data_IF_577328010642
#
_entry.id   IF_577328010642
#
_cell.length_a   1.000
_cell.length_b   1.000
_cell.length_c   1.000
_cell.angle_alpha   90.00
_cell.angle_beta   90.00
_cell.angle_gamma   90.00
#
_symmetry.space_group_name_H-M   'P 1'
#
loop_
_entity.id
_entity.type
_entity.pdbx_description
1 polymer ?
#
# COMPACT_ATOMS: atom_id res chain seq x y z
N UNK A 1 21.35 3.92 -25.98
CA UNK A 1 19.43 4.13 -25.72
C UNK A 1 19.58 4.41 -24.20
N UNK A 2 19.19 5.23 -23.57
CA UNK A 2 18.72 5.13 -22.19
C UNK A 2 17.82 3.58 -21.78
N UNK A 3 17.85 2.56 -20.81
CA UNK A 3 17.47 1.69 -20.50
C UNK A 3 15.72 1.95 -20.39
N UNK A 4 15.18 1.31 -21.08
CA UNK A 4 13.65 2.07 -20.73
C UNK A 4 13.15 0.54 -20.18
N UNK A 5 12.77 0.39 -18.82
CA UNK A 5 12.17 -0.39 -17.73
C UNK A 5 10.29 -0.33 -18.27
N UNK A 6 10.27 -1.92 -18.26
CA UNK A 6 8.69 -2.63 -18.65
C UNK A 6 8.06 -1.65 -17.55
N UNK A 7 8.26 -1.37 -16.24
CA UNK A 7 7.95 -0.87 -15.25
C UNK A 7 8.77 -0.19 -13.88
N UNK A 8 8.15 0.94 -14.01
CA UNK A 8 8.20 2.11 -12.33
C UNK A 8 7.51 1.33 -10.96
N UNK A 9 7.88 0.61 -10.39
CA UNK A 9 7.05 0.13 -9.25
C UNK A 9 7.04 1.03 -8.33
N UNK A 10 6.14 1.72 -7.53
CA UNK A 10 6.23 1.97 -6.22
C UNK A 10 5.37 1.24 -4.78
N UNK A 11 6.13 0.65 -3.97
CA UNK A 11 5.78 -0.26 -2.87
C UNK A 11 5.91 0.41 -1.69
N UNK A 12 4.78 0.64 -1.49
CA UNK A 12 4.58 0.83 0.64
C UNK A 12 4.58 -0.18 1.09
N UNK A 13 5.76 0.25 2.29
CA UNK A 13 5.73 -0.87 3.41
C UNK A 13 6.71 -2.06 3.14
N UNK A 14 7.66 -1.62 2.51
CA UNK A 14 8.74 -2.24 1.74
C UNK A 14 9.94 -3.28 2.67
N UNK A 15 10.04 -2.36 4.00
CA UNK A 15 10.78 -2.88 4.92
C UNK A 15 10.84 -4.57 5.35
N UNK A 16 9.49 -4.38 5.51
CA UNK A 16 8.62 -6.03 5.91
C UNK A 16 7.53 -6.71 5.07
N UNK A 17 7.64 -8.31 5.49
CA UNK A 17 6.43 -8.86 5.39
C UNK A 17 6.29 -8.70 3.37
N UNK A 18 4.73 -8.77 3.23
CA UNK A 18 4.86 -8.87 1.94
C UNK A 18 5.40 -8.04 1.00
N UNK A 19 5.25 -6.69 1.08
CA UNK A 19 5.94 -5.63 0.49
C UNK A 19 7.57 -5.44 0.45
N UNK A 20 7.96 -6.09 1.26
CA UNK A 20 9.47 -6.53 1.33
C UNK A 20 9.70 -7.71 0.57
N UNK A 21 8.92 -9.05 0.61
CA UNK A 21 9.19 -10.13 -0.37
C UNK A 21 8.65 -9.60 -1.64
N UNK A 22 7.72 -8.76 -2.14
CA UNK A 22 7.46 -8.38 -3.27
C UNK A 22 8.04 -7.56 -4.10
N UNK A 23 9.34 -6.40 -3.31
CA UNK A 23 10.44 -5.90 -3.59
C UNK A 23 11.51 -6.83 -4.38
N UNK A 24 11.59 -7.90 -3.66
CA UNK A 24 13.04 -8.75 -3.54
C UNK A 24 12.68 -9.62 -4.63
N UNK A 25 11.37 -10.08 -4.86
CA UNK A 25 11.11 -11.26 -5.86
C UNK A 25 10.69 -10.27 -7.41
N UNK A 26 10.07 -9.01 -7.54
CA UNK A 26 10.27 -8.22 -9.01
C UNK A 26 11.43 -8.09 -9.57
N UNK A 27 12.73 -7.64 -8.26
CA UNK A 27 13.97 -7.51 -8.63
C UNK A 27 14.99 -8.77 -9.10
N UNK A 28 14.74 -9.55 -8.52
CA UNK A 28 15.60 -11.10 -8.80
C UNK A 28 14.98 -11.51 -9.74
N UNK A 29 13.47 -11.68 -10.67
CA UNK A 29 13.15 -12.27 -11.21
C UNK A 29 12.84 -11.47 -12.95
N UNK A 30 13.45 -10.01 -12.90
CA UNK A 30 13.59 -9.11 -13.96
C UNK A 30 14.21 -7.88 -13.72
N UNK A 31 15.77 -8.06 -14.70
CA UNK A 31 15.85 -6.63 -14.81
C UNK A 31 15.46 -5.47 -15.68
N UNK A 32 14.13 -5.67 -15.94
CA UNK A 32 13.48 -4.78 -16.87
C UNK A 32 12.25 -3.84 -15.84
N UNK A 33 12.26 -4.22 -14.57
CA UNK A 33 11.30 -3.54 -13.41
C UNK A 33 12.31 -2.39 -12.96
N UNK A 34 12.27 -1.25 -12.47
CA UNK A 34 12.41 -0.20 -11.45
C UNK A 34 11.63 -0.11 -10.05
N UNK A 35 11.84 -0.64 -9.37
CA UNK A 35 11.95 -0.84 -8.21
C UNK A 35 11.93 0.22 -6.96
N UNK A 36 10.86 0.82 -6.42
CA UNK A 36 10.90 2.11 -5.55
C UNK A 36 10.85 1.45 -4.58
N UNK A 37 11.27 1.41 -3.47
CA UNK A 37 10.82 0.64 -1.68
C UNK A 37 10.64 1.95 -0.98
N UNK A 38 9.72 1.58 -0.29
CA UNK A 38 9.21 2.88 0.77
C UNK A 38 9.22 2.52 2.24
N UNK A 39 9.88 2.92 3.25
CA UNK A 39 10.15 2.86 4.56
C UNK A 39 9.85 3.93 5.15
N UNK A 40 9.84 3.66 6.56
CA UNK A 40 9.65 4.92 7.66
C UNK A 40 11.12 6.04 7.48
N UNK A 41 11.68 5.76 7.63
CA UNK A 41 13.06 6.40 6.82
C UNK A 41 14.23 6.44 6.23
N UNK A 42 14.73 7.05 5.52
CA UNK A 42 15.91 6.59 4.85
C UNK A 42 17.13 5.73 5.49
N UNK A 43 17.25 5.62 6.20
CA UNK A 43 18.47 4.95 6.89
C UNK A 43 17.96 3.55 6.66
N UNK A 44 16.45 2.93 7.47
CA UNK A 44 16.05 1.96 6.72
C UNK A 44 15.95 1.15 5.55
N UNK A 45 15.35 2.24 4.43
CA UNK A 45 15.99 1.51 3.32
C UNK A 45 17.00 1.39 2.77
N UNK A 46 18.20 2.34 3.20
CA UNK A 46 19.34 2.51 2.23
C UNK A 46 20.17 0.63 3.03
N UNK A 47 19.76 0.57 4.51
CA UNK A 47 19.77 -0.78 5.05
C UNK A 47 19.44 -1.78 3.64
N UNK A 48 18.02 -2.08 3.63
CA UNK A 48 17.28 -2.78 3.27
C UNK A 48 18.19 -3.04 1.72
N UNK A 49 18.50 -1.70 1.18
CA UNK A 49 19.05 -1.75 -0.61
C UNK A 49 20.21 -2.64 -0.60
N UNK A 50 21.04 -2.50 0.35
CA UNK A 50 22.06 -2.78 0.73
C UNK A 50 22.13 -3.97 1.04
N UNK A 51 21.38 -4.99 2.20
CA UNK A 51 20.82 -6.57 1.51
C UNK A 51 20.59 -7.06 0.89
N UNK A 52 19.64 -6.64 0.01
CA UNK A 52 19.25 -6.95 -1.20
C UNK A 52 20.36 -7.08 -1.99
N UNK A 53 20.94 -6.16 -2.72
CA UNK A 53 22.42 -6.45 -3.19
C UNK A 53 23.38 -6.96 -2.78
N UNK A 54 23.62 -7.19 -1.56
CA UNK A 54 24.79 -7.61 -1.01
C UNK A 54 24.42 -9.60 -1.45
N UNK A 55 22.86 -9.92 -0.83
CA UNK A 55 22.72 -11.42 -1.11
C UNK A 55 22.08 -11.57 -2.57
N UNK A 56 21.87 -10.87 -3.73
CA UNK A 56 21.50 -11.53 -4.35
C UNK A 56 22.04 -11.00 -5.78
N UNK A 57 23.45 -11.13 -6.65
CA UNK A 57 24.11 -11.13 -7.30
C UNK A 57 23.31 -10.64 -8.34
N UNK A 58 22.35 -11.24 -8.87
CA UNK A 58 21.48 -10.94 -9.96
C UNK A 58 20.90 -9.76 -10.04
N UNK A 59 20.50 -8.93 -8.79
CA UNK A 59 19.63 -7.38 -8.86
C UNK A 59 21.14 -6.50 -9.23
N UNK A 60 20.27 -5.83 -10.14
CA UNK A 60 21.20 -4.48 -10.21
C UNK A 60 21.12 -3.28 -10.07
N UNK A 61 21.97 -2.58 -8.98
CA UNK A 61 21.79 -1.61 -7.98
C UNK A 61 21.05 -0.47 -8.60
N UNK A 62 21.40 -0.45 -9.70
CA UNK A 62 20.34 0.97 -10.30
C UNK A 62 19.05 0.60 -10.86
N UNK A 63 18.43 -0.55 -10.73
CA UNK A 63 17.01 -1.02 -10.70
C UNK A 63 16.38 -0.78 -9.40
N UNK A 64 16.65 -0.43 -8.34
CA UNK A 64 16.42 -0.14 -6.82
C UNK A 64 16.65 1.33 -6.38
N UNK A 65 15.44 1.57 -6.09
CA UNK A 65 15.14 2.93 -5.31
C UNK A 65 14.83 3.36 -4.29
N UNK A 66 14.60 4.63 -3.46
CA UNK A 66 13.61 4.32 -2.36
C UNK A 66 13.32 5.58 -2.38
N UNK A 67 11.88 5.76 -1.55
CA UNK A 67 11.55 6.52 -1.10
C UNK A 67 11.22 7.01 0.61
N UNK A 68 11.07 8.06 1.80
CA UNK A 68 11.30 7.83 3.29
C UNK A 68 9.86 8.81 3.14
N UNK A 69 8.93 8.14 3.93
CA UNK A 69 7.78 8.90 4.91
C UNK A 69 7.40 7.96 6.06
N UNK A 70 7.27 8.41 6.73
CA UNK A 70 6.15 7.91 8.31
C UNK A 70 4.92 7.98 8.27
N UNK A 71 3.98 7.00 7.75
CA UNK A 71 2.99 7.29 7.32
C UNK A 71 2.19 7.90 8.49
N UNK A 72 2.18 7.66 9.90
CA UNK A 72 2.00 8.08 11.08
C UNK A 72 2.34 10.53 10.93
N UNK A 73 2.61 10.55 10.21
CA UNK A 73 3.04 11.96 9.68
C UNK A 73 2.55 12.06 8.58
N UNK A 74 1.30 12.60 8.06
CA UNK A 74 0.76 13.13 6.99
C UNK A 74 1.39 14.42 6.12
N UNK A 75 2.70 15.21 6.86
CA UNK A 75 3.20 16.50 5.95
C UNK A 75 4.70 15.25 5.53
N UNK A 76 4.94 14.28 6.00
CA UNK A 76 5.93 13.31 5.39
C UNK A 76 5.16 12.39 4.31
N UNK A 77 4.20 12.50 3.98
CA UNK A 77 3.51 11.61 3.23
C UNK A 77 3.57 12.62 2.04
N UNK A 78 2.68 13.74 2.26
CA UNK A 78 2.90 14.85 1.35
C UNK A 78 3.96 14.93 0.76
N UNK A 79 5.46 15.32 1.28
CA UNK A 79 6.69 15.06 0.83
C UNK A 79 7.27 14.38 0.20
N UNK A 80 6.88 13.40 0.52
CA UNK A 80 7.17 11.47 -0.11
C UNK A 80 6.40 11.80 -1.68
N UNK A 81 5.29 12.12 -1.52
CA UNK A 81 4.18 12.44 -2.90
C UNK A 81 5.15 13.26 -3.98
N UNK A 82 4.99 14.47 -3.45
CA UNK A 82 5.74 15.35 -4.58
C UNK A 82 7.70 14.82 -4.65
N UNK A 83 7.99 14.24 -3.83
CA UNK A 83 9.49 13.41 -4.49
C UNK A 83 9.10 12.45 -5.57
N UNK A 84 8.01 11.70 -5.36
CA UNK A 84 8.05 10.63 -5.99
C UNK A 84 7.43 11.06 -7.38
N UNK A 85 7.12 12.05 -7.82
CA UNK A 85 5.98 12.74 -8.92
C UNK A 85 7.45 13.60 -9.77
N UNK A 86 8.15 13.70 -9.02
CA UNK A 86 10.05 14.63 -9.42
C UNK A 86 10.87 13.68 -9.94
N UNK A 87 11.26 12.46 -9.33
CA UNK A 87 12.10 11.48 -9.40
C UNK A 87 11.79 10.38 -10.28
N UNK A 88 10.27 9.89 -10.24
CA UNK A 88 9.87 8.61 -10.75
C UNK A 88 8.72 8.95 -11.52
N UNK A 89 8.69 9.80 -12.50
CA UNK A 89 7.67 10.62 -14.01
C UNK A 89 7.25 9.16 -14.34
N UNK A 90 7.87 8.25 -15.15
CA UNK A 90 7.27 6.79 -15.38
C UNK A 90 6.40 6.23 -14.54
N UNK A 91 6.42 6.59 -13.30
CA UNK A 91 5.96 5.64 -12.33
C UNK A 91 4.33 5.03 -13.18
N UNK A 92 3.92 3.88 -13.03
CA UNK A 92 2.88 2.95 -13.54
C UNK A 92 2.27 1.81 -13.03
N UNK A 93 3.08 1.51 -11.99
CA UNK A 93 2.51 1.04 -10.77
C UNK A 93 2.39 1.05 -9.14
N UNK A 94 1.49 0.99 -8.63
CA UNK A 94 1.55 1.21 -7.24
C UNK A 94 0.99 0.17 -6.49
N UNK A 95 1.69 -0.36 -5.27
CA UNK A 95 2.02 -1.59 -5.05
C UNK A 95 1.34 -0.84 -2.95
N UNK A 96 0.02 -1.20 -2.73
CA UNK A 96 -0.02 -0.59 -1.02
C UNK A 96 0.10 -1.80 -0.57
N UNK A 97 1.18 -1.53 0.46
CA UNK A 97 1.72 -3.04 1.18
C UNK A 97 1.85 -2.23 3.22
N UNK A 98 1.73 -0.75 3.11
CA UNK A 98 1.87 -0.63 4.41
C UNK A 98 0.68 -0.59 5.42
N UNK A 99 0.88 -0.87 6.21
CA UNK A 99 0.09 -1.65 7.42
C UNK A 99 0.83 -1.50 9.00
N UNK A 100 -0.41 -1.03 9.61
CA UNK A 100 -0.09 -1.19 11.31
C UNK A 100 -1.05 -1.65 11.83
N UNK A 101 -1.00 -2.42 13.57
CA UNK A 101 -1.93 -2.75 14.15
C UNK A 101 -1.40 -2.28 15.23
N UNK A 102 -1.73 -1.09 15.92
CA UNK A 102 -1.76 -0.41 17.18
C UNK A 102 -2.36 -1.34 18.42
N UNK A 103 -1.86 -1.70 19.24
CA UNK A 103 -1.80 -2.69 20.37
C UNK A 103 -2.71 -2.01 21.35
N UNK A 104 -3.28 -0.09 21.59
CA UNK A 104 -3.34 0.54 22.27
C UNK A 104 -3.72 1.88 20.91
N UNK A 105 -4.89 2.13 21.62
CA UNK A 105 -5.29 3.89 21.12
C UNK A 105 -4.15 4.55 20.59
N UNK A 106 -3.33 5.25 19.82
CA UNK A 106 -2.35 6.17 19.69
C UNK A 106 -3.09 7.39 18.34
N UNK A 107 -3.36 8.48 18.96
CA UNK A 107 -3.55 9.79 18.57
C UNK A 107 -2.56 10.21 18.09
N UNK A 108 -2.04 10.41 16.57
CA UNK A 108 -1.25 10.52 16.06
C UNK A 108 -0.67 12.50 15.98
N UNK A 109 0.06 13.07 15.24
CA UNK A 109 0.49 14.46 15.70
C UNK A 109 -0.67 15.28 14.46
N UNK A 110 -0.99 14.45 13.50
CA UNK A 110 -2.20 15.15 12.86
C UNK A 110 -3.86 15.28 13.18
N UNK A 111 -3.83 14.79 14.93
CA UNK A 111 -5.20 14.54 15.49
C UNK A 111 -5.68 13.17 14.87
N UNK A 112 -5.13 12.02 14.38
CA UNK A 112 -5.97 11.15 13.67
C UNK A 112 -5.74 9.57 14.77
N UNK A 113 -6.40 8.78 15.35
CA UNK A 113 -5.99 7.02 15.27
C UNK A 113 -5.26 6.75 14.23
N UNK A 114 -4.25 6.35 14.96
CA UNK A 114 -2.80 5.42 14.08
C UNK A 114 -2.86 4.47 13.03
N UNK A 115 -3.77 3.60 13.10
CA UNK A 115 -4.19 2.76 12.17
C UNK A 115 -5.28 3.13 11.21
N UNK A 116 -6.09 4.00 11.65
CA UNK A 116 -6.71 4.42 10.76
C UNK A 116 -5.74 5.44 9.79
N UNK A 117 -4.94 6.24 10.57
CA UNK A 117 -4.43 7.38 9.33
C UNK A 117 -3.34 6.37 8.77
N UNK A 118 -2.60 5.15 9.14
CA UNK A 118 -1.02 4.67 8.15
C UNK A 118 -1.95 3.90 7.22
N UNK A 119 -2.95 3.10 7.78
CA UNK A 119 -3.87 2.03 6.80
C UNK A 119 -4.14 2.45 6.16
N UNK A 120 -5.50 3.41 6.41
CA UNK A 120 -6.03 4.10 5.39
C UNK A 120 -5.74 5.09 4.39
N UNK A 121 -6.09 6.78 5.53
CA UNK A 121 -5.94 7.79 4.64
C UNK A 121 -4.48 8.28 4.50
N UNK A 122 -3.15 7.51 4.29
CA UNK A 122 -2.46 8.14 3.74
C UNK A 122 -2.16 7.05 2.84
N UNK A 123 -2.95 5.95 2.41
CA UNK A 123 -2.69 5.62 1.12
C UNK A 123 -3.82 6.04 0.05
N UNK A 124 -5.06 6.87 1.21
CA UNK A 124 -6.10 7.38 0.26
C UNK A 124 -5.04 8.75 -0.40
N UNK A 125 -4.71 9.34 0.30
CA UNK A 125 -3.81 10.51 -0.21
C UNK A 125 -2.53 10.10 -1.11
N UNK A 126 -1.77 8.99 -1.02
CA UNK A 126 -1.11 8.70 -1.99
C UNK A 126 -1.76 8.52 -3.58
N UNK A 127 -2.64 7.50 -3.43
CA UNK A 127 -3.02 7.59 -4.57
C UNK A 127 -3.78 8.57 -5.42
N UNK A 128 -4.93 9.27 -4.73
CA UNK A 128 -5.19 10.21 -5.14
C UNK A 128 -4.33 11.14 -5.86
N UNK A 129 -3.11 11.55 -5.17
CA UNK A 129 -1.80 12.58 -5.63
C UNK A 129 -1.83 12.07 -6.55
N UNK A 130 -1.24 10.30 -7.10
CA UNK A 130 -0.46 10.05 -8.26
C UNK A 130 -1.01 9.53 -9.30
N UNK A 131 -2.96 9.64 -9.16
CA UNK A 131 -3.73 9.14 -10.60
C UNK A 131 -3.29 10.21 -11.62
N UNK A 132 -2.62 11.42 -11.90
CA UNK A 132 -2.62 12.12 -13.12
C UNK A 132 -1.23 11.26 -13.33
N UNK A 133 -0.04 11.04 -12.77
CA UNK A 133 1.23 10.38 -13.36
C UNK A 133 1.11 8.81 -13.84
N UNK A 134 -0.16 8.12 -13.20
CA UNK A 134 -0.60 6.77 -13.56
C UNK A 134 -1.30 6.80 -14.86
N UNK A 135 -2.59 7.84 -14.86
CA UNK A 135 -2.80 7.80 -16.33
C UNK A 135 -2.06 8.36 -17.50
N UNK A 136 -1.00 9.28 -17.05
CA UNK A 136 -0.06 9.18 -18.02
C UNK A 136 0.96 8.25 -18.85
N UNK A 137 1.00 7.34 -17.70
CA UNK A 137 1.88 6.33 -18.23
C UNK A 137 1.19 5.13 -18.41
N UNK A 138 0.14 4.95 -18.59
CA UNK A 138 -0.91 3.91 -19.11
C UNK A 138 -0.41 3.12 -20.18
N UNK A 139 -0.86 1.87 -19.96
CA UNK A 139 -1.31 0.70 -18.63
C UNK A 139 -0.46 0.85 -17.49
N UNK A 140 -1.63 1.56 -16.90
CA UNK A 140 -0.74 1.28 -14.85
C UNK A 140 -1.43 0.58 -14.11
N UNK A 141 -1.25 0.44 -13.29
CA UNK A 141 -1.69 -0.39 -11.83
C UNK A 141 -1.87 -0.10 -10.23
N UNK A 142 -3.08 0.03 -10.00
CA UNK A 142 -2.71 0.17 -8.54
C UNK A 142 -3.15 -1.45 -7.68
N UNK A 143 -2.43 -2.24 -6.99
CA UNK A 143 -2.62 -2.94 -6.44
C UNK A 143 -2.71 -2.81 -5.04
N UNK A 144 -3.55 -3.35 -3.92
CA UNK A 144 -3.55 -3.44 -2.51
C UNK A 144 -3.64 -4.50 -2.16
N UNK A 145 -2.73 -4.56 -1.10
CA UNK A 145 -2.36 -5.59 -0.28
C UNK A 145 -3.32 -5.46 1.06
N UNK A 146 -4.48 -6.21 0.43
CA UNK A 146 -5.89 -6.49 1.72
C UNK A 146 -5.72 -7.61 2.37
N UNK A 147 -6.79 -7.85 2.66
CA UNK A 147 -7.15 -8.78 3.88
C UNK A 147 -8.74 -9.06 4.02
N UNK A 148 -8.55 -10.66 3.90
CA UNK A 148 -9.93 -11.19 4.31
C UNK A 148 -11.03 -10.73 5.49
N UNK A 149 -10.02 -9.76 6.45
CA UNK A 149 -10.85 -9.69 7.75
C UNK A 149 -11.87 -8.63 7.63
N UNK A 150 -11.52 -7.56 6.09
CA UNK A 150 -12.70 -7.07 5.90
C UNK A 150 -13.52 -7.51 6.22
N UNK A 151 -14.27 -8.91 5.74
CA UNK A 151 -15.43 -8.81 5.81
C UNK A 151 -15.92 -9.54 7.60
N UNK A 152 -15.19 -9.13 8.45
CA UNK A 152 -15.36 -9.21 9.64
C UNK A 152 -16.15 -8.24 10.51
N UNK A 153 -16.09 -6.65 10.33
CA UNK A 153 -16.59 -5.66 10.76
C UNK A 153 -17.70 -4.71 9.71
N UNK A 154 -18.40 -4.13 10.13
CA UNK A 154 -19.51 -2.89 8.99
C UNK A 154 -18.18 -1.92 9.36
N UNK A 155 -18.78 -1.17 8.75
CA UNK A 155 -17.80 0.69 8.44
C UNK A 155 -18.55 1.01 9.39
N UNK A 156 -18.41 1.71 10.57
CA UNK A 156 -18.85 2.80 11.87
C UNK A 156 -18.67 3.59 11.10
N UNK A 157 -19.94 4.87 10.83
CA UNK A 157 -20.06 5.95 10.25
C UNK A 157 -19.47 6.75 11.49
N UNK A 158 -20.18 6.83 12.82
CA UNK A 158 -20.72 7.62 13.59
C UNK A 158 -18.81 7.54 14.83
N UNK A 159 -18.05 6.39 14.13
CA UNK A 159 -16.79 6.09 15.12
C UNK A 159 -15.96 5.77 14.00
N UNK A 160 -15.47 6.29 13.04
CA UNK A 160 -14.13 5.72 11.87
C UNK A 160 -13.02 5.36 12.76
N UNK A 161 -12.75 6.29 13.72
CA UNK A 161 -11.54 6.18 14.35
C UNK A 161 -11.43 5.44 15.07
N UNK A 162 -12.57 4.87 16.32
CA UNK A 162 -12.35 3.64 17.20
C UNK A 162 -12.19 4.47 18.52
N UNK A 163 -12.78 5.64 18.55
CA UNK A 163 -12.36 6.66 19.77
C UNK A 163 -13.62 5.95 20.89
N UNK A 164 -14.70 5.82 20.94
CA UNK A 164 -15.96 5.22 21.58
C UNK A 164 -14.78 3.90 22.51
N UNK A 165 -14.75 2.96 22.18
CA UNK A 165 -14.12 2.17 22.89
C UNK A 165 -13.07 0.81 21.54
N UNK A 166 -11.97 1.73 21.87
CA UNK A 166 -10.66 0.93 20.89
C UNK A 166 -10.47 -0.69 21.28
N UNK A 167 -10.56 -1.33 20.36
CA UNK A 167 -9.89 -2.96 19.41
C UNK A 167 -9.43 -2.70 19.00
N UNK A 168 -8.13 -3.04 18.90
CA UNK A 168 -7.02 -3.49 18.19
C UNK A 168 -7.22 -4.35 16.96
N UNK A 169 -8.16 -5.65 16.90
CA UNK A 169 -8.38 -5.86 15.69
C UNK A 169 -9.45 -5.83 15.01
N UNK A 170 -10.84 -5.10 15.85
CA UNK A 170 -11.90 -4.53 15.39
C UNK A 170 -11.55 -3.36 14.22
N UNK A 171 -10.63 -2.29 15.04
CA UNK A 171 -9.83 -0.64 14.03
C UNK A 171 -8.79 -1.80 13.16
N UNK A 172 -8.01 -2.67 13.06
CA UNK A 172 -7.33 -3.32 12.11
C UNK A 172 -8.56 -3.67 10.96
N UNK A 173 -9.17 -4.50 10.92
CA UNK A 173 -10.06 -4.81 10.29
C UNK A 173 -11.37 -4.15 9.32
N UNK A 174 -11.41 -2.85 10.57
CA UNK A 174 -12.50 -1.94 9.62
C UNK A 174 -11.00 -0.68 8.62
N UNK A 175 -10.41 -1.14 9.17
CA UNK A 175 -9.38 0.24 8.19
C UNK A 175 -9.14 -1.17 7.37
N UNK A 176 -8.67 -2.17 7.12
CA UNK A 176 -8.94 -3.50 6.14
C UNK A 176 -10.20 -3.16 4.73
N UNK A 177 -11.39 -2.99 5.66
CA UNK A 177 -12.37 -3.15 4.76
C UNK A 177 -12.56 -1.28 3.86
N UNK A 178 -12.48 -0.22 4.88
CA UNK A 178 -12.07 0.84 4.39
C UNK A 178 -11.44 0.75 2.82
N UNK A 179 -9.85 0.29 3.17
CA UNK A 179 -9.34 0.21 2.20
C UNK A 179 -9.74 -0.91 0.83
N UNK A 180 -10.70 -1.96 1.21
CA UNK A 180 -11.28 -2.22 -0.03
C UNK A 180 -12.28 -1.48 -0.76
N UNK A 181 -12.88 -0.85 0.28
CA UNK A 181 -14.17 -0.08 -0.21
C UNK A 181 -13.81 1.13 -1.30
N UNK A 182 -12.64 1.93 -0.58
CA UNK A 182 -11.44 2.80 -1.12
C UNK A 182 -11.42 2.68 -2.88
N UNK A 183 -10.85 0.87 -3.07
CA UNK A 183 -10.37 0.47 -4.41
C UNK A 183 -11.51 0.59 -5.06
N UNK A 184 -12.52 -0.08 -4.68
CA UNK A 184 -13.90 -0.44 -5.71
C UNK A 184 -14.51 0.97 -5.83
N UNK A 185 -14.59 2.35 -4.70
CA UNK A 185 -15.25 3.21 -5.56
C UNK A 185 -14.23 3.49 -6.13
N UNK A 186 -12.78 3.82 -6.45
CA UNK A 186 -12.12 4.15 -7.37
C UNK A 186 -12.07 3.56 -8.45
N UNK A 187 -12.40 2.33 -8.64
CA UNK A 187 -12.93 1.45 -9.72
C UNK A 187 -13.73 1.80 -10.31
N UNK A 188 -15.19 2.10 -9.95
CA UNK A 188 -16.11 2.74 -9.97
C UNK A 188 -16.46 3.87 -10.86
N UNK A 189 -15.26 4.59 -10.19
CA UNK A 189 -15.06 6.65 -10.41
C UNK A 189 -14.69 6.12 -12.02
N UNK A 190 -13.67 5.50 -11.93
CA UNK A 190 -12.93 5.12 -13.68
C UNK A 190 -13.81 4.77 -14.40
N UNK A 191 -14.24 3.44 -14.16
CA UNK A 191 -15.64 2.79 -14.92
C UNK A 191 -16.48 3.83 -15.64
N UNK A 192 -16.88 4.91 -14.71
CA UNK A 192 -18.21 5.29 -14.91
C UNK A 192 -17.89 6.52 -15.76
N UNK A 193 -16.47 7.02 -15.95
CA UNK A 193 -15.92 7.77 -17.49
C UNK A 193 -15.06 7.19 -17.85
N UNK A 194 -15.31 5.92 -18.61
CA UNK A 194 -15.05 4.78 -19.41
C UNK A 194 -13.17 5.01 -19.56
N UNK A 195 -12.72 5.12 -18.34
CA UNK A 195 -11.31 5.03 -18.00
C UNK A 195 -10.59 3.74 -17.62
N UNK A 196 -10.41 3.40 -19.00
CA UNK A 196 -9.53 2.33 -18.52
C UNK A 196 -8.10 2.03 -18.43
N UNK A 197 -7.41 3.52 -18.17
CA UNK A 197 -5.70 3.54 -18.46
C UNK A 197 -5.13 2.93 -16.80
N UNK A 198 -5.79 2.83 -15.85
CA UNK A 198 -5.41 2.17 -14.38
C UNK A 198 -6.12 1.21 -14.15
N UNK A 199 -5.86 -0.58 -14.01
CA UNK A 199 -6.20 -1.41 -13.82
C UNK A 199 -6.02 -1.19 -11.73
N UNK A 200 -7.34 -1.30 -10.83
CA UNK A 200 -7.37 -1.44 -10.38
C UNK A 200 -7.51 -2.57 -9.09
N UNK A 201 -6.74 -3.71 -8.36
CA UNK A 201 -7.33 -4.92 -7.69
C UNK A 201 -6.80 -4.87 -6.36
N UNK A 202 -7.34 -5.92 -5.57
CA UNK A 202 -6.86 -6.12 -4.04
C UNK A 202 -6.60 -7.36 -4.45
N UNK A 203 -5.39 -7.66 -3.77
CA UNK A 203 -4.97 -9.10 -3.29
C UNK A 203 -5.11 -9.39 -1.45
N UNK A 204 -5.71 -10.68 -1.21
CA UNK A 204 -5.12 -11.38 -0.01
C UNK A 204 -3.94 -11.22 0.54
N UNK A 205 -3.60 -10.31 1.54
CA UNK A 205 -2.41 -10.93 1.94
C UNK A 205 -2.31 -11.24 3.78
N UNK A 206 -4.05 -11.70 3.79
CA UNK A 206 -4.10 -11.90 5.47
C UNK A 206 -2.79 -12.51 6.19
N UNK A 207 -2.04 -13.50 5.58
CA UNK A 207 -1.23 -14.41 6.01
C UNK A 207 0.25 -13.42 6.37
N UNK A 208 0.21 -12.77 5.83
CA UNK A 208 1.54 -12.11 5.83
C UNK A 208 0.97 -11.07 6.75
N UNK A 209 0.16 -10.32 6.71
CA UNK A 209 0.04 -8.88 7.48
C UNK A 209 -0.25 -9.08 8.88
N UNK A 210 -0.65 -10.09 9.09
CA UNK A 210 -1.00 -10.64 10.69
C UNK A 210 0.53 -10.71 11.46
N UNK A 211 1.37 -11.01 10.47
CA UNK A 211 2.68 -11.71 11.44
C UNK A 211 3.59 -9.98 11.53
N UNK A 212 3.26 -9.22 10.73
CA UNK A 212 3.91 -8.01 10.54
C UNK A 212 3.60 -6.75 11.09
N UNK A 213 2.07 -6.61 10.63
CA UNK A 213 1.27 -5.50 11.48
C UNK A 213 1.71 -4.85 12.97
N UNK A 214 1.99 -6.30 13.55
CA UNK A 214 2.03 -5.40 14.90
C UNK A 214 3.27 -5.24 15.57
N UNK A 215 3.22 -3.40 15.56
CA UNK A 215 4.25 -2.73 15.93
C UNK A 215 4.46 -2.78 17.32
N UNK A 216 5.68 -3.23 18.15
CA UNK A 216 5.43 -2.67 19.77
C UNK A 216 6.21 -1.53 19.87
N UNK A 217 4.98 -0.89 20.71
CA UNK A 217 5.32 0.17 21.09
C UNK A 217 5.56 1.17 19.87
N UNK A 218 4.97 0.99 19.10
CA UNK A 218 5.02 2.58 18.06
C UNK A 218 6.71 2.48 17.28
N UNK A 219 7.32 2.15 17.94
CA UNK A 219 8.66 1.81 16.92
C UNK A 219 8.86 0.65 16.25
N UNK A 220 9.16 0.82 14.61
CA UNK A 220 9.59 -0.68 13.98
C UNK A 220 11.19 -0.95 14.87
N UNK A 221 10.95 -1.50 15.36
CA UNK A 221 12.36 -2.05 15.53
C UNK A 221 12.52 -3.09 14.00
N UNK A 222 13.54 -2.79 13.40
CA UNK A 222 14.46 -4.08 12.39
C UNK A 222 14.83 -4.99 13.77
N UNK A 223 14.35 -5.66 14.10
CA UNK A 223 15.29 -6.33 14.55
C UNK A 223 16.00 -7.51 13.93
N UNK A 224 17.18 -7.90 13.94
CA UNK A 224 18.53 -8.55 13.00
C UNK A 224 17.27 -9.80 12.36
N UNK A 225 16.21 -10.44 12.95
CA UNK A 225 15.53 -11.56 12.39
C UNK A 225 14.87 -10.94 11.33
N UNK A 226 15.14 -9.14 10.90
CA UNK A 226 13.81 -9.02 9.44
C UNK A 226 14.84 -9.13 8.57
N UNK A 227 16.35 -8.67 9.18
CA UNK A 227 17.13 -9.06 7.71
C UNK A 227 17.65 -10.50 7.26
N UNK A 228 17.34 -11.67 8.74
CA UNK A 228 18.02 -13.04 8.21
C UNK A 228 16.84 -13.62 8.06
N UNK A 229 15.75 -13.45 7.23
CA UNK A 229 14.57 -13.98 6.41
C UNK A 229 14.55 -13.75 4.87
N UNK A 230 16.16 -13.69 4.10
CA UNK A 230 15.95 -13.48 2.92
C UNK A 230 16.36 -14.53 1.95
N UNK A 231 16.49 -15.38 2.94
CA UNK A 231 16.27 -16.86 2.02
C UNK A 231 15.09 -17.93 2.75
N UNK A 232 14.49 -17.38 3.11
CA UNK A 232 12.96 -18.23 3.47
C UNK A 232 12.43 -18.44 2.84
N UNK A 233 11.96 -19.54 2.38
CA UNK A 233 11.22 -20.95 1.57
C UNK A 233 9.61 -20.28 2.08
N UNK A 234 8.68 -19.85 0.97
CA UNK A 234 7.40 -19.55 1.09
C UNK A 234 7.00 -18.35 1.42
N UNK A 235 7.69 -16.98 1.28
CA UNK A 235 7.19 -16.12 1.54
C UNK A 235 6.40 -15.26 0.55
N UNK A 236 4.93 -15.61 0.20
CA UNK A 236 3.93 -14.96 -0.31
C UNK A 236 4.14 -13.72 -0.89
N UNK A 237 3.83 -13.43 -2.21
CA UNK A 237 4.49 -12.43 -2.79
C UNK A 237 3.30 -11.70 -4.28
N UNK A 238 3.27 -10.60 -4.14
CA UNK A 238 2.27 -9.85 -5.06
C UNK A 238 3.23 -10.07 -6.34
N UNK A 239 4.26 -10.00 -6.13
CA UNK A 239 5.14 -10.44 -7.36
C UNK A 239 5.29 -11.56 -8.64
N UNK A 240 4.75 -12.48 -8.41
CA UNK A 240 4.45 -13.70 -9.38
C UNK A 240 2.87 -13.16 -9.98
N UNK A 241 1.96 -12.94 -9.65
CA UNK A 241 0.89 -12.54 -9.59
C UNK A 241 1.26 -11.05 -10.95
N UNK A 242 1.69 -9.80 -10.77
CA UNK A 242 1.70 -9.59 -11.33
C UNK A 242 2.75 -9.74 -12.68
N UNK A 243 3.92 -10.44 -12.40
CA UNK A 243 4.69 -10.87 -13.53
C UNK A 243 3.82 -12.03 -14.69
N UNK A 244 3.00 -12.50 -14.09
CA UNK A 244 2.13 -13.22 -14.67
C UNK A 244 0.65 -12.63 -14.91
N UNK A 245 0.62 -11.12 -14.94
CA UNK A 245 -0.38 -10.38 -16.25
C UNK A 245 -1.85 -10.83 -15.35
N UNK A 246 -1.39 -11.12 -14.17
CA UNK A 246 -3.07 -11.54 -13.50
C UNK A 246 -3.94 -10.17 -13.61
N UNK A 247 -3.08 -9.19 -13.71
CA UNK A 247 -3.76 -7.92 -13.35
C UNK A 247 -3.94 -6.85 -14.72
N UNK A 248 -3.47 -7.62 -15.93
CA UNK A 248 -3.27 -6.48 -17.08
C UNK A 248 -4.98 -6.57 -17.63
N UNK A 249 -5.96 -7.22 -17.64
CA UNK A 249 -6.81 -7.36 -18.10
C UNK A 249 -8.22 -7.15 -17.29
N UNK A 250 -7.93 -6.41 -15.51
CA UNK A 250 -9.42 -6.60 -14.70
C UNK A 250 -8.97 -5.80 -13.99
N UNK A 251 -9.65 -5.18 -13.63
CA UNK A 251 -10.00 -3.98 -12.47
C UNK A 251 -11.38 -4.12 -11.75
N UNK A 252 -11.52 -3.73 -10.21
CA UNK A 252 -12.39 -3.86 -9.64
C UNK A 252 -12.44 -5.39 -8.88
N UNK A 253 -11.28 -6.18 -9.05
CA UNK A 253 -11.62 -7.66 -8.76
C UNK A 253 -10.55 -7.70 -7.15
N UNK A 254 -10.78 -8.96 -6.69
CA UNK A 254 -10.05 -9.39 -5.24
C UNK A 254 -9.67 -10.92 -5.84
N UNK A 255 -8.47 -11.02 -5.22
CA UNK A 255 -7.79 -12.89 -5.49
C UNK A 255 -7.30 -12.92 -4.02
N UNK A 256 -6.46 -14.14 -4.01
CA UNK A 256 -5.96 -14.58 -3.20
C UNK A 256 -4.57 -14.46 -3.72
N UNK A 257 -3.79 -15.22 -3.17
CA UNK A 257 -1.82 -15.21 -3.34
C UNK A 257 -1.78 -16.00 -4.53
N UNK A 258 -2.79 -17.15 -4.70
CA UNK A 258 -2.70 -17.77 -5.87
C UNK A 258 -3.15 -17.42 -7.25
N UNK A 259 -3.45 -16.26 -7.48
CA UNK A 259 -4.52 -15.61 -8.39
C UNK A 259 -5.78 -16.32 -8.88
N UNK A 260 -6.62 -17.00 -7.55
CA UNK A 260 -7.83 -17.22 -7.57
C UNK A 260 -8.50 -15.96 -7.25
N UNK A 261 -9.89 -15.59 -7.91
CA UNK A 261 -10.62 -14.42 -7.86
C UNK A 261 -11.53 -14.67 -6.78
N UNK A 262 -12.08 -13.60 -5.47
CA UNK A 262 -12.71 -13.87 -4.38
C UNK A 262 -14.00 -12.85 -4.72
N UNK A 263 -14.74 -13.14 -3.83
CA UNK A 263 -15.77 -12.58 -3.93
C UNK A 263 -15.51 -10.94 -2.31
N UNK A 264 -15.77 -9.76 -2.86
CA UNK A 264 -15.67 -8.52 -1.53
C UNK A 264 -16.99 -9.30 -0.89
N UNK A 265 -16.70 -8.60 0.60
CA UNK A 265 -18.14 -8.72 1.10
C UNK A 265 -18.95 -7.97 0.70
N UNK A 266 -20.08 -8.30 1.62
CA UNK A 266 -21.44 -7.07 0.70
C UNK A 266 -21.56 -6.03 1.27
N UNK A 267 -20.54 -5.83 2.95
CA UNK A 267 -20.41 -4.65 3.15
C UNK A 267 -19.44 -3.74 2.77
N UNK A 268 -18.22 -4.27 1.76
CA UNK A 268 -17.56 -4.08 1.04
C UNK A 268 -17.91 -2.90 -0.15
N UNK A 269 -18.98 -4.19 -0.75
CA UNK A 269 -19.46 -3.68 -1.99
C UNK A 269 -20.42 -2.74 -1.96
N UNK A 270 -21.42 -2.18 -0.89
CA UNK A 270 -22.38 -1.09 -0.69
C UNK A 270 -21.40 -0.06 -1.08
N UNK A 271 -21.90 0.92 -2.44
CA UNK A 271 -21.93 1.65 -3.35
C UNK A 271 -21.65 3.31 -2.68
N UNK A 272 -23.01 3.46 -1.45
CA UNK A 272 -23.13 4.25 -0.70
C UNK A 272 -22.51 4.32 0.57
N UNK A 273 -22.20 3.23 1.31
CA UNK A 273 -20.79 3.70 2.26
C UNK A 273 -19.44 4.04 1.42
N UNK A 274 -19.36 3.09 0.48
CA UNK A 274 -18.05 3.49 -0.32
C UNK A 274 -17.86 5.06 -0.71
N UNK A 275 -19.08 6.14 -1.03
CA UNK A 275 -19.02 7.30 -1.22
C UNK A 275 -18.62 7.91 0.05
N UNK A 276 -20.04 7.42 1.20
CA UNK A 276 -19.73 8.40 2.30
C UNK A 276 -18.24 7.89 2.94
N UNK A 277 -17.36 7.17 3.01
CA UNK A 277 -15.65 7.13 3.29
C UNK A 277 -15.10 8.29 2.58
N UNK A 278 -15.28 7.69 1.16
CA UNK A 278 -14.72 8.32 0.03
C UNK A 278 -14.89 10.12 0.36
N UNK A 279 -15.90 10.71 0.71
CA UNK A 279 -15.88 12.19 1.01
C UNK A 279 -15.47 12.67 2.56
N UNK A 280 -15.51 11.67 3.64
CA UNK A 280 -15.24 11.64 4.69
C UNK A 280 -13.19 11.52 4.38
N UNK A 281 -12.73 10.70 4.06
CA UNK A 281 -11.34 10.29 3.83
C UNK A 281 -10.71 12.24 2.85
N UNK A 282 -11.86 12.40 1.98
CA UNK A 282 -11.46 13.64 1.54
C UNK A 282 -11.37 15.06 2.60
N UNK A 283 -12.18 15.07 3.70
CA UNK A 283 -12.41 16.30 4.37
C UNK A 283 -11.32 15.99 5.19
N UNK A 284 -10.85 14.70 5.54
CA UNK A 284 -9.80 14.66 6.47
C UNK A 284 -8.82 15.20 6.32
N UNK A 285 -8.07 14.59 4.87
CA UNK A 285 -6.92 15.44 4.13
C UNK A 285 -7.25 16.61 3.62
N UNK A 286 -8.07 17.26 3.56
CA UNK A 286 -8.47 19.11 3.63
C UNK A 286 -8.22 19.33 4.97
N UNK A 287 -8.65 19.19 5.82
CA UNK A 287 -8.35 19.54 7.71
C UNK A 287 -7.30 19.83 7.60
N UNK A 288 -6.38 18.71 7.73
CA UNK A 288 -4.92 18.06 8.03
C UNK A 288 -4.17 19.15 7.11
N UNK A 289 -4.59 19.57 5.76
CA UNK A 289 -4.07 20.31 5.04
C UNK A 289 -3.79 21.99 5.07
N UNK A 290 -5.11 22.38 6.04
CA UNK A 290 -5.76 23.66 6.09
C UNK A 290 -4.95 24.22 7.36
N UNK A 291 -4.43 23.36 8.41
CA UNK A 291 -3.42 23.67 9.18
C UNK A 291 -1.83 24.00 9.13
N UNK A 292 -1.53 23.90 7.58
CA UNK A 292 -0.27 23.74 7.24
C UNK A 292 0.26 24.96 6.35
N UNK A 293 -1.54 25.42 6.14
CA UNK A 293 -1.01 26.99 5.70
C UNK A 293 -1.06 28.30 6.13
#
# INVERSE_FOLDING_TARGET
MPFMYKRTILITGSLSGVGKQTAINLLINSNSNHVIIHGDTKEHCEKLITAIVETNETVCRENIEYVAADFSDLNKVVLMVDEVKTRFPRLNVIICCENVMSQRQIITKNHLELTFQVNHLAHFYLINQLLPILKQNSPSKIILAGSMLHSLNRLDLEDMQCEKNYDKYMQFSRTMLMNHMMMLHLYHMMNENDDESININIVDASPTLEKTAIKRNGKLSLSDSTLSNIEGKENKSIAGLLEAGVFDKVSGRFFDMNGKQLKSSVEASDVRNQKVLWNYSENMCKKVFEHLT
#
